data_IF_106104142330
#
_entry.id   IF_106104142330
#
_cell.length_a   1.000
_cell.length_b   1.000
_cell.length_c   1.000
_cell.angle_alpha   90.00
_cell.angle_beta   90.00
_cell.angle_gamma   90.00
#
_symmetry.space_group_name_H-M   'P 1'
#
loop_
_entity.id
_entity.type
_entity.pdbx_description
1 polymer ?
#
# COMPACT_ATOMS: atom_id res chain seq x y z
N UNK A 1 -15.25 35.14 64.55
CA UNK A 1 -15.25 34.84 63.24
C UNK A 1 -14.77 33.54 63.07
N UNK A 2 -15.55 32.47 62.91
CA UNK A 2 -14.87 31.92 62.09
C UNK A 2 -15.56 31.69 60.23
N UNK A 3 -13.99 31.53 59.89
CA UNK A 3 -13.99 31.81 58.60
C UNK A 3 -14.15 30.31 57.64
N UNK A 4 -14.83 30.32 56.97
CA UNK A 4 -15.20 28.54 55.96
C UNK A 4 -14.12 28.97 54.67
N UNK A 5 -13.47 28.39 54.80
CA UNK A 5 -12.63 28.06 53.30
C UNK A 5 -13.34 27.28 52.24
N UNK A 6 -13.98 27.47 51.39
CA UNK A 6 -15.09 26.53 50.31
C UNK A 6 -13.41 26.31 49.52
N UNK A 7 -13.49 25.37 49.52
CA UNK A 7 -12.14 24.51 48.15
C UNK A 7 -12.82 24.35 47.49
N UNK A 8 -12.91 25.47 45.80
CA UNK A 8 -13.23 25.36 44.36
C UNK A 8 -12.37 24.24 43.91
N UNK A 9 -13.35 23.21 43.72
CA UNK A 9 -12.28 22.25 42.88
C UNK A 9 -13.12 22.60 41.50
N UNK A 10 -11.81 23.16 40.77
CA UNK A 10 -11.99 23.13 39.12
C UNK A 10 -11.53 21.49 38.35
N UNK A 11 -13.08 21.28 38.19
CA UNK A 11 -13.03 20.11 37.29
C UNK A 11 -12.96 20.66 35.72
N UNK A 12 -11.38 20.93 35.54
CA UNK A 12 -10.87 20.67 33.95
C UNK A 12 -11.86 19.50 33.24
N UNK A 13 -12.69 19.53 32.61
CA UNK A 13 -13.26 19.04 31.14
C UNK A 13 -11.98 19.25 30.33
N UNK A 14 -11.20 17.92 30.29
CA UNK A 14 -10.33 17.94 28.90
C UNK A 14 -11.23 17.51 27.99
N UNK A 15 -11.74 18.52 27.07
CA UNK A 15 -12.22 17.59 25.91
C UNK A 15 -10.95 17.57 24.74
N UNK A 16 -11.28 15.81 25.00
CA UNK A 16 -10.66 15.73 23.70
C UNK A 16 -11.31 16.81 22.54
N UNK A 17 -10.12 16.57 21.60
CA UNK A 17 -10.65 17.31 20.36
C UNK A 17 -11.62 16.15 19.96
N UNK A 18 -12.22 16.57 18.86
CA UNK A 18 -13.03 16.13 18.32
C UNK A 18 -11.95 15.05 16.96
N UNK A 19 -12.20 14.09 16.29
CA UNK A 19 -10.91 13.42 15.53
C UNK A 19 -11.40 13.78 14.05
N UNK A 20 -10.05 14.01 13.71
CA UNK A 20 -10.35 15.37 12.52
C UNK A 20 -9.99 14.40 11.06
N UNK A 21 -10.88 13.87 10.77
CA UNK A 21 -10.67 12.66 9.67
C UNK A 21 -10.12 12.85 8.62
N UNK A 22 -9.27 12.55 8.17
CA UNK A 22 -8.80 13.49 6.07
C UNK A 22 -9.56 13.78 4.96
N UNK A 23 -9.64 13.88 4.49
CA UNK A 23 -10.61 14.05 2.95
C UNK A 23 -9.55 14.10 1.97
N UNK A 24 -9.66 13.15 1.87
CA UNK A 24 -8.68 12.83 0.34
C UNK A 24 -8.77 14.08 -1.19
N UNK A 25 -9.89 14.73 -0.72
CA UNK A 25 -9.82 15.49 -1.92
C UNK A 25 -8.62 16.61 -1.68
N UNK A 26 -8.49 17.30 -0.64
CA UNK A 26 -7.34 18.23 -0.13
C UNK A 26 -6.16 17.62 0.63
N UNK A 27 -6.11 16.40 0.88
CA UNK A 27 -5.16 15.63 1.39
C UNK A 27 -3.72 15.76 1.25
N UNK A 28 -2.55 16.11 1.20
CA UNK A 28 -1.55 15.06 0.50
C UNK A 28 -0.26 14.41 0.91
N UNK A 29 -0.38 13.76 -0.01
CA UNK A 29 0.32 12.10 0.87
C UNK A 29 1.49 11.87 0.40
N UNK A 30 2.52 12.46 1.36
CA UNK A 30 4.29 11.95 0.92
C UNK A 30 4.10 11.00 1.66
N UNK A 31 4.57 9.53 0.73
CA UNK A 31 4.25 8.32 1.03
C UNK A 31 5.04 7.11 1.03
N UNK A 32 5.20 6.56 1.94
CA UNK A 32 5.96 5.05 1.27
C UNK A 32 5.16 3.60 2.02
N UNK A 33 5.50 2.71 0.90
CA UNK A 33 4.94 1.51 1.46
C UNK A 33 5.91 0.63 2.42
N UNK A 34 5.44 -0.14 3.00
CA UNK A 34 6.19 -1.21 4.13
C UNK A 34 5.91 -2.57 3.65
N UNK A 35 6.47 -2.57 2.41
CA UNK A 35 7.06 -3.87 1.27
C UNK A 35 7.41 -5.03 1.84
N UNK A 36 7.49 -6.36 2.04
CA UNK A 36 8.45 -7.53 1.90
C UNK A 36 7.72 -7.47 3.75
N UNK A 37 7.11 -6.65 4.73
CA UNK A 37 7.06 -6.71 6.06
C UNK A 37 5.99 -7.49 6.40
N UNK A 38 4.90 -7.49 6.15
CA UNK A 38 3.54 -8.46 6.95
C UNK A 38 3.19 -8.79 5.91
N UNK A 39 3.10 -9.04 4.08
CA UNK A 39 3.08 -9.30 3.34
C UNK A 39 4.76 -9.72 2.63
N UNK A 40 5.30 -11.25 2.03
CA UNK A 40 6.17 -11.46 1.73
C UNK A 40 6.69 -11.39 0.29
N UNK A 41 7.51 -11.23 -0.37
CA UNK A 41 8.12 -10.94 -1.70
C UNK A 41 9.38 -11.54 -1.91
N UNK A 42 9.66 -12.27 -3.04
CA UNK A 42 11.08 -13.12 -2.95
C UNK A 42 12.05 -11.89 -3.27
N UNK A 43 11.23 -10.69 -4.30
CA UNK A 43 12.56 -10.00 -4.57
C UNK A 43 13.24 -8.74 -3.50
N UNK A 44 12.18 -8.46 -2.67
CA UNK A 44 12.47 -7.71 -1.61
C UNK A 44 14.02 -7.93 -0.54
N UNK A 45 14.11 -9.05 -0.45
CA UNK A 45 14.74 -9.32 0.57
C UNK A 45 15.16 -10.59 0.20
N UNK A 46 16.05 -10.91 -1.06
CA UNK A 46 16.36 -11.82 -1.61
C UNK A 46 17.74 -13.09 -0.82
N UNK A 47 18.18 -12.36 0.40
CA UNK A 47 18.99 -13.25 1.33
C UNK A 47 18.55 -13.96 2.37
N UNK A 48 17.18 -13.12 2.53
CA UNK A 48 16.41 -13.97 4.14
C UNK A 48 15.48 -15.07 3.09
N UNK A 49 14.82 -14.76 1.80
CA UNK A 49 14.83 -15.14 0.53
C UNK A 49 14.89 -16.87 0.57
N UNK A 50 16.22 -16.57 0.10
CA UNK A 50 17.05 -17.59 0.17
C UNK A 50 17.56 -18.53 1.40
N UNK A 51 17.58 -18.00 2.22
CA UNK A 51 17.92 -18.60 3.88
C UNK A 51 16.16 -19.76 4.21
N UNK A 52 15.05 -18.81 4.15
CA UNK A 52 13.84 -19.84 4.24
C UNK A 52 12.48 -19.96 3.38
N UNK A 53 12.89 -19.95 1.92
CA UNK A 53 11.96 -19.97 0.84
C UNK A 53 12.04 -21.99 0.62
N UNK A 54 13.24 -22.21 1.09
CA UNK A 54 13.72 -23.66 0.35
C UNK A 54 13.09 -24.01 -1.39
N UNK A 55 13.00 -22.54 -1.44
CA UNK A 55 12.80 -22.59 -3.01
C UNK A 55 11.30 -22.24 -3.75
N UNK A 56 10.67 -22.18 -2.51
CA UNK A 56 9.23 -21.58 -3.52
C UNK A 56 9.26 -20.12 -3.44
N UNK A 57 8.40 -20.01 -4.61
CA UNK A 57 7.90 -18.77 -5.50
C UNK A 57 7.47 -17.27 -4.54
N UNK A 58 6.85 -17.83 -3.71
CA UNK A 58 5.70 -17.20 -2.95
C UNK A 58 5.80 -17.35 -1.35
N UNK A 59 4.99 -16.78 -0.78
CA UNK A 59 4.76 -16.86 0.71
C UNK A 59 4.52 -17.97 1.08
N UNK A 60 3.02 -18.30 0.44
CA UNK A 60 2.19 -19.59 0.51
C UNK A 60 2.91 -20.91 0.57
N UNK A 61 3.63 -21.00 -0.76
CA UNK A 61 5.36 -22.10 -0.78
C UNK A 61 5.99 -21.92 0.65
N UNK A 62 6.63 -20.62 0.81
CA UNK A 62 7.49 -20.41 1.83
C UNK A 62 6.65 -21.35 3.14
N UNK A 63 5.70 -20.99 3.75
CA UNK A 63 4.73 -21.41 4.52
C UNK A 63 4.73 -23.04 4.63
N UNK A 64 3.97 -23.56 3.30
CA UNK A 64 4.06 -24.97 3.43
C UNK A 64 5.21 -25.85 3.22
N UNK A 65 6.29 -25.26 2.78
CA UNK A 65 7.85 -25.70 2.93
C UNK A 65 8.87 -25.73 4.32
N UNK A 66 7.94 -24.74 5.39
CA UNK A 66 8.67 -24.67 6.41
C UNK A 66 7.69 -24.97 7.18
N UNK A 67 6.84 -25.67 7.25
CA UNK A 67 5.19 -26.26 8.03
C UNK A 67 5.60 -25.60 9.26
N UNK A 68 5.51 -26.45 10.10
CA UNK A 68 5.65 -25.82 11.86
C UNK A 68 6.59 -24.95 11.70
N UNK A 69 7.76 -24.71 11.43
CA UNK A 69 8.34 -23.86 11.73
C UNK A 69 7.89 -22.28 10.91
N UNK A 70 7.39 -22.01 10.05
CA UNK A 70 6.77 -20.92 9.30
C UNK A 70 6.50 -19.76 10.21
N UNK A 71 5.44 -19.92 11.55
CA UNK A 71 5.22 -18.97 12.66
C UNK A 71 6.35 -18.27 12.81
N UNK A 72 7.51 -19.46 13.59
CA UNK A 72 8.52 -18.79 14.36
C UNK A 72 9.36 -17.95 13.38
N UNK A 73 9.72 -18.10 12.26
CA UNK A 73 10.53 -17.19 11.13
C UNK A 73 9.44 -16.29 10.65
N UNK A 74 8.79 -15.83 10.46
CA UNK A 74 7.73 -14.78 10.06
C UNK A 74 7.48 -14.20 11.35
N UNK A 75 7.39 -14.22 12.48
CA UNK A 75 7.04 -13.58 13.35
C UNK A 75 8.69 -13.09 14.06
N UNK A 76 9.50 -13.67 13.97
CA UNK A 76 11.30 -13.02 13.93
C UNK A 76 11.73 -11.75 12.75
N UNK A 77 10.84 -12.04 11.52
CA UNK A 77 11.07 -10.99 10.51
C UNK A 77 10.06 -9.71 11.19
N UNK A 78 8.55 -9.89 11.29
CA UNK A 78 7.35 -8.69 11.82
C UNK A 78 8.27 -8.16 13.01
N UNK A 79 8.71 -8.83 14.05
CA UNK A 79 9.79 -7.85 15.01
C UNK A 79 10.66 -7.07 15.18
N UNK A 80 11.76 -7.02 13.57
CA UNK A 80 12.97 -6.77 13.40
C UNK A 80 12.96 -5.88 12.11
N UNK A 81 11.99 -6.50 11.14
CA UNK A 81 12.21 -6.21 9.51
C UNK A 81 11.72 -4.24 9.54
N UNK A 82 10.84 -3.77 10.04
CA UNK A 82 10.24 -2.20 9.85
C UNK A 82 10.29 -2.29 11.40
N UNK A 83 10.99 -1.01 11.74
CA UNK A 83 11.34 -0.95 13.66
C UNK A 83 10.41 0.81 13.83
N UNK A 84 10.38 1.39 15.17
CA UNK A 84 10.23 2.74 14.72
C UNK A 84 11.22 3.44 14.71
N UNK A 85 12.42 2.88 14.59
CA UNK A 85 13.88 3.94 14.30
C UNK A 85 13.80 3.96 12.60
N UNK A 86 12.95 3.16 12.21
CA UNK A 86 12.66 3.14 10.46
C UNK A 86 11.90 4.10 10.36
N UNK A 87 10.66 4.18 10.98
CA UNK A 87 9.87 5.41 11.09
C UNK A 87 9.92 6.65 11.80
N UNK A 88 11.08 6.79 12.30
CA UNK A 88 11.40 8.24 12.77
C UNK A 88 12.37 8.95 11.54
N UNK A 89 13.50 8.15 10.93
CA UNK A 89 13.84 8.15 9.86
C UNK A 89 13.31 8.71 8.07
N UNK A 90 12.15 7.56 8.32
CA UNK A 90 10.97 8.28 7.53
C UNK A 90 10.19 9.52 7.67
N UNK A 91 10.02 9.77 9.01
CA UNK A 91 9.17 11.26 9.46
C UNK A 91 10.43 12.44 8.98
N UNK A 92 11.68 12.58 9.06
CA UNK A 92 12.78 12.64 8.91
C UNK A 92 12.95 13.66 6.99
N UNK A 93 12.33 12.41 6.47
CA UNK A 93 12.30 12.61 5.19
C UNK A 93 11.13 13.41 4.38
N UNK A 94 9.95 13.76 5.40
CA UNK A 94 9.15 14.14 4.97
C UNK A 94 7.85 13.28 4.66
N UNK A 95 7.80 12.01 5.37
CA UNK A 95 6.92 11.14 4.89
C UNK A 95 5.91 11.16 6.09
N UNK A 96 4.80 11.08 5.26
CA UNK A 96 3.38 11.39 6.50
C UNK A 96 2.45 10.37 6.05
N UNK A 97 2.67 9.46 5.72
CA UNK A 97 1.97 8.18 5.35
C UNK A 97 2.64 7.20 4.71
N UNK A 98 1.99 6.10 5.51
CA UNK A 98 2.59 4.77 5.63
C UNK A 98 1.42 3.59 4.82
N UNK A 99 1.96 3.31 3.92
CA UNK A 99 1.10 2.26 3.01
C UNK A 99 1.25 0.74 3.68
N UNK A 100 0.56 -0.09 3.90
CA UNK A 100 1.18 -1.33 4.62
C UNK A 100 0.40 -2.15 4.46
N UNK A 101 0.97 -2.92 3.20
CA UNK A 101 0.61 -4.33 3.06
C UNK A 101 0.53 -5.38 3.70
N UNK A 102 -0.81 -5.90 3.57
CA UNK A 102 -1.01 -7.24 4.64
C UNK A 102 -1.68 -8.37 4.32
N UNK A 103 -1.27 -9.30 4.28
CA UNK A 103 -2.41 -10.84 3.78
C UNK A 103 -3.70 -10.76 4.08
N UNK A 104 -4.46 -11.63 4.03
CA UNK A 104 -5.77 -11.45 4.64
C UNK A 104 -5.45 -12.62 6.06
N UNK A 105 -4.51 -13.28 5.92
CA UNK A 105 -4.19 -14.23 7.02
C UNK A 105 -3.74 -13.75 7.88
N UNK A 106 -3.87 -12.22 8.02
CA UNK A 106 -3.30 -11.42 9.09
C UNK A 106 -4.59 -11.41 10.33
N UNK A 107 -5.59 -10.82 9.41
CA UNK A 107 -6.94 -10.60 9.90
C UNK A 107 -7.87 -11.92 10.07
N UNK A 108 -7.54 -12.82 9.19
CA UNK A 108 -9.10 -14.19 9.01
C UNK A 108 -8.27 -15.46 9.27
N UNK A 109 -8.61 -16.69 9.38
CA UNK A 109 -8.24 -18.02 9.42
C UNK A 109 -9.22 -18.39 8.34
N UNK A 110 -8.42 -18.83 6.76
CA UNK A 110 -9.40 -19.62 5.96
C UNK A 110 -8.69 -20.94 5.85
N UNK A 111 -9.92 -21.57 6.12
CA UNK A 111 -9.44 -23.34 5.46
C UNK A 111 -8.65 -23.41 4.62
N UNK A 112 -7.90 -24.47 4.68
CA UNK A 112 -6.75 -24.74 3.61
C UNK A 112 -5.70 -23.98 2.83
N UNK A 113 -5.94 -22.13 3.62
CA UNK A 113 -4.55 -21.34 3.50
C UNK A 113 -3.48 -21.84 3.88
N UNK A 114 -2.21 -22.13 3.30
CA UNK A 114 -0.72 -22.16 3.98
C UNK A 114 -0.24 -20.75 4.40
N UNK A 115 -1.17 -19.67 4.18
CA UNK A 115 -0.61 -18.29 4.58
C UNK A 115 -0.47 -18.28 6.11
N UNK A 116 0.35 -18.00 6.84
CA UNK A 116 0.58 -17.47 8.11
C UNK A 116 -0.57 -17.19 8.71
N UNK A 117 -1.75 -16.99 9.37
CA UNK A 117 -2.11 -16.43 10.56
C UNK A 117 -1.64 -16.41 12.10
N UNK A 118 -0.75 -14.97 12.55
CA UNK A 118 -0.21 -14.83 13.93
C UNK A 118 -0.49 -13.57 13.97
N UNK A 119 0.90 -12.34 14.98
CA UNK A 119 0.29 -11.73 15.34
C UNK A 119 0.77 -10.20 14.37
N UNK A 120 0.36 -10.57 13.14
CA UNK A 120 0.91 -9.37 12.48
C UNK A 120 0.22 -8.30 12.71
N UNK A 121 -1.13 -8.33 12.94
CA UNK A 121 -1.69 -6.84 13.30
C UNK A 121 -1.21 -6.78 14.86
N UNK A 122 -0.82 -7.10 15.63
CA UNK A 122 0.21 -6.77 16.95
C UNK A 122 1.08 -5.96 16.62
N UNK A 123 1.68 -6.80 15.36
CA UNK A 123 3.23 -5.46 15.01
C UNK A 123 2.78 -4.38 14.20
N UNK A 124 1.70 -4.53 13.60
CA UNK A 124 0.97 -3.52 12.63
C UNK A 124 0.53 -2.34 13.59
N UNK A 125 0.25 -2.74 15.05
CA UNK A 125 -0.42 -1.82 16.12
C UNK A 125 0.46 -1.41 16.21
N UNK A 126 1.93 -1.95 16.63
CA UNK A 126 2.87 -1.28 17.58
C UNK A 126 3.33 -0.20 16.15
N UNK A 127 3.95 -0.11 15.40
CA UNK A 127 3.97 0.51 14.52
C UNK A 127 3.12 1.66 14.13
N UNK A 128 2.15 1.13 13.82
CA UNK A 128 1.15 2.21 13.22
C UNK A 128 0.44 3.45 14.65
N UNK A 129 0.45 2.72 16.00
CA UNK A 129 -0.22 3.66 16.95
C UNK A 129 1.57 4.92 17.06
N UNK A 130 2.87 4.09 16.82
CA UNK A 130 3.87 4.75 16.84
C UNK A 130 3.68 6.09 16.31
N UNK A 131 3.94 6.03 15.20
CA UNK A 131 3.85 7.01 13.78
C UNK A 131 2.32 7.81 13.78
N UNK A 132 1.33 7.33 13.66
CA UNK A 132 -0.20 8.44 14.60
C UNK A 132 0.43 9.12 15.81
N UNK A 133 0.70 8.46 16.76
CA UNK A 133 0.78 9.53 18.23
C UNK A 133 2.09 10.44 18.19
N UNK A 134 3.15 9.44 17.21
CA UNK A 134 4.39 10.72 17.71
C UNK A 134 4.27 12.09 16.50
N UNK A 135 3.90 11.41 15.04
CA UNK A 135 4.14 12.05 14.21
C UNK A 135 2.61 12.38 13.69
N UNK A 136 1.71 12.45 13.74
CA UNK A 136 0.46 12.26 12.63
C UNK A 136 0.48 11.80 11.92
N UNK A 137 1.39 10.70 11.54
CA UNK A 137 1.24 9.84 10.15
C UNK A 137 -0.32 9.44 9.89
N UNK A 138 -0.51 9.71 8.52
CA UNK A 138 -2.07 8.61 7.96
C UNK A 138 -1.75 7.05 7.89
N UNK A 139 -2.24 6.29 7.71
CA UNK A 139 -2.26 5.05 7.79
C UNK A 139 -2.86 4.26 6.59
N UNK A 140 -2.59 3.60 5.78
CA UNK A 140 -3.23 2.90 4.94
C UNK A 140 -3.24 1.56 4.93
N UNK A 141 -4.26 0.79 5.12
CA UNK A 141 -4.17 -0.73 5.83
C UNK A 141 -4.11 -1.42 4.28
N UNK A 142 -3.28 -2.27 3.37
CA UNK A 142 -3.96 -2.76 2.46
C UNK A 142 -3.89 -4.18 2.94
N UNK A 143 -4.93 -4.42 2.53
CA UNK A 143 -5.53 -6.14 2.16
C UNK A 143 -5.05 -6.79 1.00
N UNK A 144 -3.78 -6.97 0.68
CA UNK A 144 -2.74 -6.99 -0.16
C UNK A 144 -3.01 -8.55 -0.97
N UNK A 145 -3.63 -9.49 -0.59
CA UNK A 145 -3.99 -10.70 -0.61
C UNK A 145 -5.31 -10.92 -0.39
N UNK A 146 -6.60 -11.39 -1.68
CA UNK A 146 -8.14 -12.24 -0.65
C UNK A 146 -7.90 -13.56 -0.61
N UNK A 147 -8.59 -14.51 -0.05
CA UNK A 147 -8.66 -15.70 -0.34
C UNK A 147 -8.87 -16.20 -1.18
N UNK A 148 -8.49 -17.58 -2.15
CA UNK A 148 -8.65 -18.07 -3.32
C UNK A 148 -7.81 -17.22 -4.68
N UNK A 149 -7.17 -16.14 -4.34
CA UNK A 149 -5.93 -15.27 -5.17
C UNK A 149 -6.87 -14.40 -5.91
N UNK A 150 -6.11 -13.09 -6.13
CA UNK A 150 -6.81 -12.34 -7.12
C UNK A 150 -6.21 -12.05 -7.65
N UNK A 151 -4.78 -12.21 -8.38
CA UNK A 151 -3.93 -12.17 -9.75
C UNK A 151 -3.28 -13.05 -9.93
N UNK A 152 -2.98 -14.51 -9.85
CA UNK A 152 -1.92 -15.05 -9.62
C UNK A 152 -0.53 -14.84 -9.53
N UNK A 153 -0.06 -13.87 -9.07
CA UNK A 153 0.83 -13.26 -8.32
C UNK A 153 1.02 -13.68 -6.89
N UNK A 154 2.60 -13.69 -6.62
CA UNK A 154 2.64 -14.22 -5.23
C UNK A 154 2.40 -13.69 -4.11
N UNK A 155 1.89 -12.54 -4.37
CA UNK A 155 1.33 -11.12 -3.58
C UNK A 155 0.12 -11.31 -3.20
N UNK A 156 -0.75 -11.87 -4.22
CA UNK A 156 -2.24 -11.50 -4.48
C UNK A 156 -2.71 -12.76 -3.67
N UNK A 157 -2.28 -13.98 -3.61
CA UNK A 157 -2.25 -15.01 -2.24
C UNK A 157 -1.10 -16.21 -2.93
N UNK A 158 -0.90 -16.40 -3.93
CA UNK A 158 0.04 -17.49 -4.50
C UNK A 158 0.05 -17.25 -5.90
N UNK A 159 1.43 -17.73 -6.17
CA UNK A 159 1.40 -17.95 -8.11
C UNK A 159 0.69 -18.59 -8.30
N UNK A 160 0.06 -18.55 -9.92
CA UNK A 160 -1.67 -19.23 -10.28
C UNK A 160 -2.26 -19.48 -9.64
N UNK A 161 -2.59 -18.17 -8.25
CA UNK A 161 -4.16 -18.73 -7.68
C UNK A 161 -4.70 -17.35 -8.45
N UNK A 162 -6.09 -17.85 -9.23
CA UNK A 162 -7.35 -16.90 -9.62
C UNK A 162 -8.26 -17.25 -9.16
N UNK A 163 -8.48 -18.11 -7.86
CA UNK A 163 -9.59 -18.67 -7.77
C UNK A 163 -10.60 -17.74 -6.36
N UNK A 164 -10.40 -16.45 -6.36
CA UNK A 164 -10.99 -15.13 -6.04
C UNK A 164 -12.32 -15.15 -6.95
N UNK A 165 -12.32 -14.41 -8.47
CA UNK A 165 -13.08 -14.04 -9.21
C UNK A 165 -14.34 -15.29 -9.65
N UNK A 166 -15.53 -15.07 -9.14
CA UNK A 166 -16.65 -15.39 -9.57
C UNK A 166 -16.82 -16.82 -8.02
N UNK A 167 -16.20 -16.73 -7.20
CA UNK A 167 -16.16 -17.85 -6.03
C UNK A 167 -16.62 -16.74 -4.67
N UNK A 168 -18.36 -17.20 -4.57
CA UNK A 168 -18.71 -16.44 -3.38
C UNK A 168 -17.92 -16.62 -1.88
N UNK A 169 -17.63 -17.97 -1.73
CA UNK A 169 -16.87 -18.95 -0.74
C UNK A 169 -15.54 -17.82 0.00
N UNK A 170 -15.08 -17.36 -1.30
CA UNK A 170 -13.34 -16.33 -1.62
C UNK A 170 -14.24 -15.16 -0.96
N UNK A 171 -15.14 -14.04 -1.92
CA UNK A 171 -15.95 -13.24 -1.32
C UNK A 171 -16.16 -12.85 -0.25
N UNK A 172 -17.18 -14.08 0.43
CA UNK A 172 -17.79 -13.75 1.94
C UNK A 172 -16.29 -14.23 2.91
N UNK A 173 -15.60 -14.68 2.50
CA UNK A 173 -13.94 -14.39 3.39
C UNK A 173 -13.11 -13.01 3.44
N UNK A 174 -13.26 -12.72 2.17
CA UNK A 174 -13.00 -11.66 1.72
C UNK A 174 -13.36 -10.37 2.59
N UNK A 175 -15.15 -10.18 3.30
CA UNK A 175 -15.53 -9.36 3.35
C UNK A 175 -15.75 -9.75 4.80
N UNK A 176 -14.85 -10.44 5.53
CA UNK A 176 -15.06 -10.85 7.04
C UNK A 176 -13.49 -10.39 7.32
N UNK A 177 -12.74 -10.61 6.56
CA UNK A 177 -11.12 -10.19 6.22
C UNK A 177 -11.66 -8.11 6.68
N UNK A 178 -12.18 -7.57 5.69
CA UNK A 178 -12.74 -6.47 6.06
C UNK A 178 -13.48 -6.09 6.90
N UNK A 179 -14.19 -7.00 7.32
CA UNK A 179 -14.72 -6.53 9.13
C UNK A 179 -13.59 -6.57 9.93
N UNK A 180 -12.76 -7.46 9.95
CA UNK A 180 -11.59 -7.25 11.05
C UNK A 180 -10.99 -6.26 10.97
N UNK A 181 -10.51 -5.57 9.63
CA UNK A 181 -9.98 -4.10 9.64
C UNK A 181 -10.76 -3.49 9.63
N UNK A 182 -11.82 -3.12 9.80
CA UNK A 182 -12.95 -1.95 10.27
C UNK A 182 -12.70 -2.40 11.57
N UNK A 183 -12.85 -3.26 12.19
CA UNK A 183 -13.08 -3.62 13.79
C UNK A 183 -11.59 -2.66 14.80
N UNK A 184 -10.83 -3.16 13.59
CA UNK A 184 -9.19 -2.55 14.48
C UNK A 184 -9.31 -1.04 14.39
N UNK A 185 -9.60 -0.89 12.50
CA UNK A 185 -9.64 0.90 12.86
C UNK A 185 -10.77 1.31 13.89
N UNK A 186 -11.27 1.19 14.23
CA UNK A 186 -12.62 1.70 14.35
C UNK A 186 -12.17 1.74 15.96
N UNK A 187 -12.13 0.46 16.83
CA UNK A 187 -11.27 -0.22 17.43
C UNK A 187 -9.66 0.78 18.18
N UNK A 188 -9.25 0.97 17.48
CA UNK A 188 -7.99 1.81 17.74
C UNK A 188 -8.52 3.42 18.40
N UNK A 189 -7.36 4.22 19.24
CA UNK A 189 -7.82 5.23 19.60
C UNK A 189 -7.42 6.22 18.63
N UNK A 190 -7.50 6.31 17.36
CA UNK A 190 -7.19 7.81 16.04
C UNK A 190 -7.53 6.81 14.88
N UNK A 191 -8.69 6.09 14.97
CA UNK A 191 -9.61 5.96 13.79
C UNK A 191 -10.01 6.95 12.91
N UNK A 192 -9.41 8.33 12.67
CA UNK A 192 -9.11 9.10 11.58
C UNK A 192 -7.96 9.28 11.22
N UNK A 193 -6.97 8.52 11.71
CA UNK A 193 -5.42 7.92 10.90
C UNK A 193 -5.04 7.11 10.25
N UNK A 194 -6.43 6.23 9.82
CA UNK A 194 -6.49 5.30 8.63
C UNK A 194 -7.48 5.40 7.35
N UNK A 195 -6.98 4.55 6.55
CA UNK A 195 -8.03 4.52 5.10
C UNK A 195 -7.54 2.86 5.07
N UNK A 196 -8.91 2.33 4.29
CA UNK A 196 -8.93 1.00 4.56
C UNK A 196 -8.76 0.88 2.86
N UNK A 197 -7.01 -0.21 2.47
CA UNK A 197 -7.08 -0.72 0.65
C UNK A 197 -7.83 -1.44 0.74
N UNK A 198 -9.06 -1.95 0.24
CA UNK A 198 -9.94 -3.56 0.43
C UNK A 198 -8.93 -4.94 -0.55
N UNK A 199 -8.53 -4.16 -1.49
CA UNK A 199 -7.79 -5.54 -2.53
C UNK A 199 -6.99 -4.47 -3.34
N UNK A 200 -5.80 -5.37 -3.40
CA UNK A 200 -4.61 -4.93 -4.46
C UNK A 200 -4.60 -5.53 -5.84
N UNK A 201 -3.99 -4.77 -6.97
CA UNK A 201 -3.91 -5.12 -8.45
C UNK A 201 -5.18 -6.44 -9.00
N UNK A 202 -6.22 -6.76 -8.72
CA UNK A 202 -6.97 -7.47 -8.97
C UNK A 202 -6.94 -7.89 -10.86
N UNK A 203 -7.15 -8.95 -11.25
CA UNK A 203 -6.33 -9.70 -12.46
C UNK A 203 -7.14 -10.85 -12.68
N UNK A 204 -8.01 -11.13 -13.67
CA UNK A 204 -8.52 -12.24 -13.88
C UNK A 204 -8.23 -12.77 -15.10
N UNK A 205 -7.34 -12.03 -16.01
CA UNK A 205 -6.48 -12.72 -17.56
C UNK A 205 -5.40 -13.35 -16.95
N UNK A 206 -5.33 -14.68 -16.98
CA UNK A 206 -3.98 -15.65 -17.09
C UNK A 206 -2.93 -14.99 -17.66
N UNK A 207 -3.39 -14.25 -19.08
CA UNK A 207 -2.15 -13.62 -20.04
C UNK A 207 -1.16 -13.06 -19.26
N UNK A 208 -0.19 -13.61 -18.12
CA UNK A 208 0.83 -12.40 -17.68
C UNK A 208 1.31 -11.50 -18.63
N UNK A 209 1.50 -10.96 -19.68
CA UNK A 209 2.05 -10.29 -20.62
C UNK A 209 0.97 -8.93 -20.59
N UNK A 210 -0.18 -8.82 -20.25
CA UNK A 210 -1.09 -8.19 -19.88
C UNK A 210 -0.91 -6.98 -19.10
N UNK A 211 -0.77 -7.56 -17.70
CA UNK A 211 0.07 -7.27 -16.63
C UNK A 211 0.36 -6.03 -16.51
N UNK A 212 -0.11 -5.14 -15.81
CA UNK A 212 0.29 -3.31 -15.62
C UNK A 212 -0.21 -2.67 -16.94
N UNK A 213 -1.90 -3.75 -17.48
CA UNK A 213 -2.75 -2.53 -18.49
C UNK A 213 -3.88 -2.81 -18.45
N UNK A 214 -4.92 -2.22 -18.78
CA UNK A 214 -6.14 -2.29 -18.73
C UNK A 214 -6.73 -4.02 -19.18
N UNK A 215 -5.72 -4.71 -19.66
CA UNK A 215 -6.38 -5.99 -20.71
C UNK A 215 -5.86 -7.06 -19.19
N UNK A 216 -5.90 -6.96 -18.45
CA UNK A 216 -5.39 -7.98 -17.84
C UNK A 216 -6.76 -8.19 -16.37
N UNK A 217 -7.57 -7.27 -16.64
CA UNK A 217 -9.08 -7.26 -16.22
C UNK A 217 -10.27 -7.19 -17.14
N UNK A 218 -11.00 -8.36 -17.33
CA UNK A 218 -12.23 -8.50 -18.05
C UNK A 218 -13.25 -7.39 -17.51
N UNK A 219 -14.12 -7.68 -18.12
CA UNK A 219 -15.25 -6.69 -17.81
C UNK A 219 -16.16 -7.29 -17.03
N UNK A 220 -16.12 -8.54 -17.41
CA UNK A 220 -16.52 -9.95 -15.83
C UNK A 220 -16.08 -9.74 -14.46
N UNK A 221 -14.79 -9.81 -14.75
CA UNK A 221 -13.92 -9.89 -13.46
C UNK A 221 -14.30 -8.12 -12.99
N UNK A 222 -14.71 -7.39 -13.24
CA UNK A 222 -14.50 -5.67 -13.28
C UNK A 222 -16.25 -5.58 -12.83
N UNK A 223 -16.81 -6.12 -13.00
CA UNK A 223 -18.41 -6.63 -12.55
C UNK A 223 -18.44 -7.02 -11.10
N UNK A 224 -17.36 -8.19 -11.16
CA UNK A 224 -16.79 -8.59 -9.35
C UNK A 224 -16.55 -7.68 -8.70
N UNK A 225 -15.31 -7.54 -9.15
CA UNK A 225 -14.32 -6.59 -8.05
C UNK A 225 -15.67 -5.52 -7.51
N UNK A 226 -16.04 -4.65 -8.53
CA UNK A 226 -16.87 -3.50 -8.26
C UNK A 226 -18.55 -3.98 -7.17
N UNK A 227 -18.61 -5.60 -7.60
CA UNK A 227 -19.80 -5.86 -6.64
C UNK A 227 -19.13 -6.08 -5.18
N UNK A 228 -17.80 -6.49 -5.09
CA UNK A 228 -17.05 -6.27 -4.03
C UNK A 228 -16.18 -5.11 -3.16
N UNK A 229 -16.15 -3.59 -4.43
CA UNK A 229 -16.12 -2.49 -3.49
C UNK A 229 -17.35 -2.03 -2.97
N UNK A 230 -18.28 -1.77 -4.00
CA UNK A 230 -19.58 -1.34 -3.47
C UNK A 230 -20.21 -2.35 -1.68
N UNK A 231 -19.92 -3.47 -1.43
CA UNK A 231 -20.12 -4.45 -0.26
C UNK A 231 -19.23 -3.71 1.11
N UNK A 232 -17.92 -3.60 0.49
CA UNK A 232 -16.94 -2.80 1.31
C UNK A 232 -17.32 -1.42 1.77
N UNK A 233 -17.92 -0.39 0.81
CA UNK A 233 -18.28 0.78 1.18
C UNK A 233 -19.63 0.63 1.84
N UNK A 234 -20.82 -0.29 1.78
CA UNK A 234 -21.75 -0.09 1.94
C UNK A 234 -21.42 -0.30 3.98
N UNK A 235 -20.37 -1.90 3.64
CA UNK A 235 -20.07 -1.90 5.61
C UNK A 235 -19.63 -0.79 6.09
N UNK A 236 -18.29 -0.26 5.37
CA UNK A 236 -17.76 1.07 5.79
C UNK A 236 -18.86 2.07 6.38
N UNK A 237 -19.73 2.26 5.44
CA UNK A 237 -20.65 3.62 5.76
C UNK A 237 -21.72 3.09 7.14
N UNK A 238 -21.68 1.85 7.26
CA UNK A 238 -22.49 1.39 8.40
C UNK A 238 -21.90 1.43 10.04
N UNK A 239 -20.72 1.53 9.79
CA UNK A 239 -20.13 1.75 11.02
C UNK A 239 -19.75 2.57 11.09
N UNK A 240 -18.70 3.63 10.21
CA UNK A 240 -18.27 5.04 10.30
C UNK A 240 -18.06 5.13 8.83
N UNK A 241 -19.05 6.12 8.34
CA UNK A 241 -18.61 6.84 7.25
C UNK A 241 -17.72 7.40 6.59
N UNK A 242 -17.09 8.42 7.53
CA UNK A 242 -15.93 8.89 7.73
C UNK A 242 -14.05 8.38 7.44
N UNK A 243 -14.12 7.24 7.29
CA UNK A 243 -13.09 6.36 7.31
C UNK A 243 -13.07 6.15 5.76
N UNK A 244 -11.68 6.69 5.07
CA UNK A 244 -11.95 6.56 3.70
C UNK A 244 -11.40 5.03 3.16
N UNK A 245 -12.50 4.39 1.79
CA UNK A 245 -11.85 3.36 1.30
C UNK A 245 -10.63 3.77 -0.12
N UNK A 246 -10.01 3.20 -0.12
CA UNK A 246 -8.96 3.60 -1.25
C UNK A 246 -9.09 2.16 -1.96
N UNK A 247 -10.09 2.28 -3.10
CA UNK A 247 -10.17 1.44 -4.43
C UNK A 247 -9.18 1.69 -5.14
N UNK A 248 -8.17 -0.03 -5.41
CA UNK A 248 -7.11 -0.20 -6.28
C UNK A 248 -7.64 -0.80 -7.55
N UNK A 249 -8.15 -0.24 -8.53
CA UNK A 249 -8.56 -0.71 -9.59
C UNK A 249 -8.45 -1.73 -10.97
N UNK A 250 -7.36 -2.62 -10.39
CA UNK A 250 -6.29 -3.24 -11.17
C UNK A 250 -5.70 -1.76 -12.10
N UNK A 251 -5.78 -2.00 -13.36
CA UNK A 251 -4.93 -1.53 -14.16
C UNK A 251 -5.12 -0.54 -15.02
N UNK A 252 -6.72 -0.43 -14.56
CA UNK A 252 -7.91 -0.04 -15.32
C UNK A 252 -7.82 1.48 -14.93
N UNK A 253 -7.75 3.23 -15.70
CA UNK A 253 -7.93 3.78 -15.26
C UNK A 253 -8.91 4.32 -14.35
N UNK A 254 -9.13 5.37 -13.47
CA UNK A 254 -10.23 5.99 -13.10
C UNK A 254 -11.25 6.34 -13.46
N UNK A 255 -11.43 6.49 -14.46
CA UNK A 255 -12.78 7.10 -15.64
C UNK A 255 -13.20 5.58 -15.57
N UNK A 256 -13.18 4.63 -15.25
CA UNK A 256 -13.14 3.47 -15.80
C UNK A 256 -14.36 3.15 -14.80
N UNK A 257 -14.19 3.83 -13.66
CA UNK A 257 -15.09 3.43 -12.68
C UNK A 257 -15.94 3.95 -11.40
N UNK A 258 -15.40 5.24 -11.65
CA UNK A 258 -16.03 6.63 -11.30
C UNK A 258 -17.57 6.64 -11.94
N UNK A 259 -18.29 6.33 -12.70
CA UNK A 259 -19.89 6.26 -13.13
C UNK A 259 -20.51 5.56 -12.44
N UNK A 260 -19.50 3.89 -11.93
CA UNK A 260 -20.41 3.21 -10.92
C UNK A 260 -20.35 3.46 -9.71
N UNK A 261 -19.62 4.56 -8.84
CA UNK A 261 -19.98 5.28 -7.89
C UNK A 261 -20.43 6.54 -7.51
N UNK A 262 -20.99 6.49 -6.33
CA UNK A 262 -22.31 7.67 -6.01
C UNK A 262 -20.84 9.04 -5.88
N UNK A 263 -20.93 10.48 -6.34
CA UNK A 263 -20.35 11.30 -5.64
C UNK A 263 -20.16 11.21 -4.28
N UNK A 264 -20.90 11.00 -3.33
CA UNK A 264 -20.86 11.11 -2.09
C UNK A 264 -19.80 10.23 -1.29
N UNK A 265 -19.54 9.01 -2.00
CA UNK A 265 -18.64 8.22 -1.61
C UNK A 265 -17.19 8.35 -1.19
N UNK A 266 -16.85 7.94 0.15
CA UNK A 266 -15.62 8.41 0.56
C UNK A 266 -14.61 7.52 -0.10
N UNK A 267 -14.35 7.77 -1.24
CA UNK A 267 -13.62 6.78 -1.85
C UNK A 267 -12.25 7.95 -2.55
N UNK A 268 -11.21 7.10 -2.53
CA UNK A 268 -9.72 7.32 -3.18
C UNK A 268 -9.81 6.36 -4.12
N UNK A 269 -8.86 6.63 -5.57
CA UNK A 269 -8.58 5.89 -6.25
C UNK A 269 -7.15 5.69 -6.15
N UNK A 270 -6.47 4.72 -5.87
CA UNK A 270 -5.22 4.28 -6.03
C UNK A 270 -4.64 3.07 -7.40
N UNK A 271 -3.91 4.16 -7.82
CA UNK A 271 -2.86 4.05 -9.33
C UNK A 271 -1.62 3.77 -8.75
N UNK A 272 -0.75 2.35 -9.75
CA UNK A 272 0.01 1.86 -9.49
C UNK A 272 1.01 2.02 -10.89
N UNK A 273 1.63 2.82 -10.66
CA UNK A 273 2.93 2.90 -12.25
C UNK A 273 4.00 2.49 -11.87
N UNK A 274 4.61 1.58 -12.77
CA UNK A 274 5.99 0.88 -13.05
C UNK A 274 6.53 1.14 -14.24
N UNK A 275 7.49 0.82 -14.54
CA UNK A 275 8.66 1.76 -16.04
C UNK A 275 9.14 0.39 -16.17
N UNK A 276 9.64 -1.02 -15.59
CA UNK A 276 10.40 -2.24 -15.41
C UNK A 276 10.33 -3.05 -16.51
N UNK A 277 9.46 -2.92 -16.81
CA UNK A 277 8.35 -4.17 -17.90
C UNK A 277 7.58 -3.71 -19.02
N UNK A 278 7.45 -3.94 -20.23
CA UNK A 278 6.06 -3.86 -21.01
C UNK A 278 5.71 -2.36 -21.93
N UNK A 279 6.75 -1.36 -21.05
CA UNK A 279 6.78 0.11 -21.60
C UNK A 279 7.56 0.80 -22.94
N UNK A 280 9.14 0.30 -22.49
CA UNK A 280 10.17 0.53 -23.12
C UNK A 280 11.09 1.95 -22.45
N UNK A 281 10.31 2.07 -21.41
CA UNK A 281 11.08 3.06 -20.59
C UNK A 281 12.81 2.22 -20.50
N UNK A 282 13.18 3.84 -20.60
CA UNK A 282 14.76 3.77 -20.39
C UNK A 282 15.28 4.54 -19.29
N UNK A 283 15.91 4.36 -18.81
CA UNK A 283 17.01 5.41 -17.74
C UNK A 283 16.81 7.20 -18.37
N UNK A 284 16.83 6.96 -19.43
CA UNK A 284 16.79 8.43 -20.36
C UNK A 284 15.58 9.30 -20.33
N UNK A 285 14.51 8.28 -20.76
CA UNK A 285 13.21 8.80 -21.01
C UNK A 285 12.34 8.55 -20.09
N UNK A 286 12.61 7.80 -18.84
CA UNK A 286 11.45 7.11 -17.51
C UNK A 286 11.01 8.61 -16.89
N UNK A 287 11.44 9.98 -16.76
CA UNK A 287 10.61 11.24 -16.56
C UNK A 287 9.63 11.49 -17.32
N UNK A 288 9.78 11.61 -18.44
CA UNK A 288 8.43 11.57 -19.51
C UNK A 288 7.09 10.41 -19.26
N UNK A 289 7.86 9.47 -18.88
CA UNK A 289 6.48 8.71 -18.40
C UNK A 289 5.83 8.98 -17.48
N UNK A 290 6.75 9.37 -16.59
CA UNK A 290 6.19 9.87 -15.23
C UNK A 290 5.02 10.97 -15.40
N UNK A 291 5.75 12.06 -15.80
CA UNK A 291 4.84 13.19 -16.10
C UNK A 291 4.13 12.69 -16.50
N UNK A 292 3.67 11.70 -17.93
CA UNK A 292 2.36 11.00 -18.51
C UNK A 292 1.26 10.87 -17.82
N UNK A 293 1.91 9.95 -16.69
CA UNK A 293 1.04 8.98 -16.30
C UNK A 293 0.78 9.97 -15.35
N UNK A 294 1.02 10.56 -14.23
CA UNK A 294 0.76 11.59 -13.39
C UNK A 294 -0.43 12.94 -13.92
N UNK A 295 -0.05 13.48 -15.08
CA UNK A 295 -1.30 13.66 -15.88
C UNK A 295 -2.40 12.96 -16.45
N UNK A 296 -2.44 11.90 -16.46
CA UNK A 296 -3.33 10.80 -16.87
C UNK A 296 -4.02 10.50 -15.41
N UNK A 297 -3.65 10.89 -14.33
CA UNK A 297 -3.69 10.56 -13.05
C UNK A 297 -4.90 11.37 -12.28
N UNK A 298 -5.38 12.66 -12.81
CA UNK A 298 -6.04 13.80 -12.91
C UNK A 298 -7.80 12.81 -13.14
N UNK A 299 -7.79 11.92 -14.09
CA UNK A 299 -8.96 11.88 -14.62
C UNK A 299 -9.50 12.61 -15.27
N UNK A 300 -10.89 12.59 -14.49
CA UNK A 300 -11.99 13.37 -15.16
C UNK A 300 -12.87 14.17 -13.29
N UNK A 301 -12.14 14.03 -12.77
CA UNK A 301 -11.20 14.79 -11.74
C UNK A 301 -12.82 14.42 -10.30
N UNK A 302 -13.58 13.27 -10.34
CA UNK A 302 -14.76 13.27 -9.48
C UNK A 302 -14.37 12.58 -8.41
N UNK A 303 -13.52 12.08 -8.08
CA UNK A 303 -12.85 11.38 -7.36
C UNK A 303 -11.13 11.38 -7.08
N UNK A 304 -10.43 12.05 -5.88
CA UNK A 304 -9.25 11.95 -5.74
C UNK A 304 -8.12 10.74 -6.20
N UNK A 305 -7.23 11.50 -7.14
CA UNK A 305 -6.47 9.99 -7.23
C UNK A 305 -5.27 10.00 -6.59
N UNK A 306 -4.38 8.75 -5.63
CA UNK A 306 -3.29 8.64 -4.87
C UNK A 306 -2.36 7.57 -5.72
N UNK A 307 -1.14 7.97 -6.07
CA UNK A 307 -0.05 6.97 -6.52
C UNK A 307 0.33 6.14 -5.80
N UNK A 308 -0.15 4.92 -5.37
CA UNK A 308 -0.22 3.74 -4.03
C UNK A 308 1.15 3.19 -4.01
N UNK A 309 1.72 3.37 -5.65
CA UNK A 309 2.99 2.13 -5.47
C UNK A 309 3.22 3.01 -7.11
N UNK A 310 4.74 3.10 -6.75
CA UNK A 310 6.17 3.51 -7.86
C UNK A 310 7.34 3.25 -7.78
N UNK A 311 8.22 2.95 -8.20
CA UNK A 311 9.67 2.90 -8.41
C UNK A 311 10.09 3.40 -9.79
N UNK A 312 11.65 3.88 -10.03
CA UNK A 312 12.08 4.30 -10.49
C UNK A 312 12.70 3.43 -11.64
N UNK A 313 12.61 2.31 -11.64
CA UNK A 313 13.52 0.88 -12.33
C UNK A 313 12.93 0.98 -13.84
N UNK A 314 13.89 1.60 -14.52
CA UNK A 314 13.46 1.31 -15.87
C UNK A 314 13.48 0.38 -16.71
N UNK A 315 13.00 -0.41 -17.85
CA UNK A 315 13.04 -1.58 -18.48
C UNK A 315 14.43 -1.90 -19.33
N UNK A 316 15.06 -0.86 -19.98
CA UNK A 316 16.51 -0.70 -20.04
C UNK A 316 17.00 1.00 -19.78
N UNK A 317 18.70 0.45 -20.13
CA UNK A 317 19.70 1.18 -19.62
C UNK A 317 19.17 2.30 -18.62
N UNK A 318 19.62 1.36 -17.38
CA UNK A 318 18.81 2.14 -15.88
C UNK A 318 20.11 2.87 -16.04
N UNK A 319 20.64 3.79 -15.18
CA UNK A 319 21.83 4.53 -14.79
C UNK A 319 21.59 4.90 -13.24
N UNK A 320 22.87 4.78 -13.04
CA UNK A 320 22.89 5.22 -11.23
C UNK A 320 22.60 6.94 -11.22
N UNK A 321 23.46 7.83 -12.22
CA UNK A 321 23.52 9.34 -12.85
C UNK A 321 21.88 9.80 -12.47
N UNK A 322 20.92 9.15 -13.14
CA UNK A 322 19.44 9.56 -13.35
C UNK A 322 18.66 9.55 -12.57
N UNK A 323 18.86 8.62 -11.01
CA UNK A 323 18.14 8.43 -10.12
C UNK A 323 17.62 9.09 -9.40
N UNK A 324 18.48 10.61 -9.15
CA UNK A 324 17.93 11.70 -8.37
C UNK A 324 16.45 12.44 -9.31
N UNK A 325 17.15 12.76 -10.33
CA UNK A 325 16.63 13.37 -11.50
C UNK A 325 14.68 12.40 -11.29
N UNK A 326 15.05 11.13 -11.79
CA UNK A 326 13.69 10.41 -12.28
C UNK A 326 12.82 10.65 -10.43
N UNK A 327 13.60 9.87 -9.45
CA UNK A 327 12.89 10.16 -8.54
C UNK A 327 12.03 11.90 -8.01
N UNK A 328 12.99 12.83 -7.94
CA UNK A 328 12.02 13.91 -7.70
C UNK A 328 11.36 13.96 -8.89
N UNK A 329 11.07 13.89 -10.29
CA UNK A 329 10.01 13.60 -11.09
C UNK A 329 9.44 13.35 -10.62
N UNK A 330 9.19 12.10 -10.10
CA UNK A 330 7.85 11.81 -9.66
C UNK A 330 7.11 12.06 -8.19
N UNK A 331 8.44 12.57 -7.36
CA UNK A 331 7.63 13.51 -6.03
C UNK A 331 6.81 13.97 -6.70
N UNK A 332 7.16 15.17 -6.70
CA UNK A 332 7.10 16.08 -7.80
C UNK A 332 5.65 16.23 -8.52
N UNK A 333 5.75 15.63 -9.95
CA UNK A 333 4.61 15.02 -10.65
C UNK A 333 3.38 14.81 -10.32
N UNK A 334 3.49 13.67 -9.34
CA UNK A 334 2.27 13.30 -8.53
C UNK A 334 1.83 13.74 -7.78
N UNK A 335 2.58 14.97 -6.74
CA UNK A 335 1.73 15.99 -5.68
C UNK A 335 1.19 16.48 -6.69
N UNK A 336 2.01 17.17 -8.00
CA UNK A 336 1.42 18.44 -8.47
C UNK A 336 0.06 17.72 -8.75
N UNK A 337 -0.30 16.94 -9.54
CA UNK A 337 -1.49 16.10 -10.14
C UNK A 337 -2.44 15.07 -9.72
N UNK A 338 -1.51 14.82 -8.70
CA UNK A 338 -2.85 13.68 -8.30
C UNK A 338 -2.55 14.24 -6.26
N UNK A 339 -2.95 13.46 -5.65
CA UNK A 339 -2.62 13.45 -4.09
C UNK A 339 -1.55 13.24 -3.40
N UNK A 340 -0.35 12.81 -4.59
CA UNK A 340 0.70 12.34 -4.06
C UNK A 340 1.02 10.78 -3.90
N UNK A 341 1.99 10.29 -3.16
CA UNK A 341 2.20 9.41 -3.45
C UNK A 341 3.07 8.51 -2.71
N UNK A 342 2.95 7.14 -2.67
CA UNK A 342 3.59 6.32 -1.65
C UNK A 342 4.79 5.08 -2.94
N UNK A 343 6.02 5.36 -2.59
CA UNK A 343 7.03 4.84 -2.82
C UNK A 343 7.17 3.34 -2.88
N UNK A 344 7.31 2.14 -3.74
CA UNK A 344 7.74 0.69 -3.13
C UNK A 344 9.11 1.06 -3.53
N UNK A 345 9.92 0.83 -2.21
CA UNK A 345 9.44 0.98 -0.86
C UNK A 345 10.54 1.06 0.17
N UNK A 346 10.03 1.15 1.23
CA UNK A 346 10.75 1.61 2.57
C UNK A 346 12.03 0.93 2.22
N UNK A 347 11.82 -0.19 2.46
CA UNK A 347 13.31 -1.35 2.67
C UNK A 347 13.53 -2.44 1.75
N UNK A 348 14.49 -2.29 0.82
CA UNK A 348 14.71 -3.10 -0.12
C UNK A 348 16.22 -3.72 -0.38
N UNK A 349 16.49 -5.09 -0.24
CA UNK A 349 18.30 -5.43 -0.73
C UNK A 349 18.12 -6.25 -1.22
N UNK A 350 16.76 -6.93 -2.25
CA UNK A 350 16.92 -7.37 -3.52
C UNK A 350 18.27 -7.26 -4.63
N UNK A 351 18.99 -8.06 -4.66
CA UNK A 351 20.23 -8.35 -5.69
C UNK A 351 19.64 -8.95 -7.42
N UNK A 352 19.06 -8.92 -7.42
CA UNK A 352 18.77 -8.75 -8.99
C UNK A 352 19.50 -7.62 -10.04
N UNK A 353 20.03 -8.27 -10.71
CA UNK A 353 20.61 -7.36 -11.47
C UNK A 353 19.20 -6.35 -12.55
N UNK A 354 19.53 -5.26 -12.72
CA UNK A 354 18.62 -4.86 -13.67
C UNK A 354 19.42 -4.11 -15.12
N UNK A 355 18.82 -4.06 -16.15
CA UNK A 355 19.57 -4.09 -17.37
C UNK A 355 20.09 -2.39 -17.44
N UNK A 356 21.38 -2.17 -17.53
CA UNK A 356 22.06 -1.42 -17.70
C UNK A 356 23.08 -1.41 -15.76
N UNK A 357 23.09 -0.15 -15.36
CA UNK A 357 23.57 -0.08 -14.00
C UNK A 357 23.01 -0.39 -12.58
N UNK A 358 23.57 -1.50 -12.07
CA UNK A 358 23.41 -1.72 -10.86
C UNK A 358 22.64 -2.94 -10.84
N UNK A 359 21.69 -2.82 -9.48
CA UNK A 359 20.87 -3.82 -8.84
C UNK A 359 19.51 -3.49 -8.51
N UNK A 360 18.11 -4.02 -8.62
CA UNK A 360 16.86 -3.92 -8.25
C UNK A 360 16.95 -2.85 -6.94
N UNK A 361 18.29 -3.53 -5.63
CA UNK A 361 17.93 -2.44 -4.69
C UNK A 361 18.81 -1.29 -4.80
N UNK A 362 19.62 -0.58 -5.75
CA UNK A 362 19.33 0.69 -6.09
C UNK A 362 18.54 1.25 -6.90
N UNK A 363 17.26 0.96 -6.50
CA UNK A 363 16.32 1.58 -7.47
C UNK A 363 15.23 1.67 -6.42
N UNK A 364 14.81 0.80 -5.83
CA UNK A 364 13.94 0.18 -5.24
C UNK A 364 14.00 1.08 -3.36
N UNK A 365 14.93 1.02 -3.23
CA UNK A 365 15.31 1.16 -1.83
C UNK A 365 14.84 2.60 -1.06
N UNK A 366 13.70 3.28 -0.57
CA UNK A 366 13.35 4.22 -0.05
C UNK A 366 14.76 5.00 0.76
N UNK A 367 14.89 3.88 1.74
CA UNK A 367 16.11 4.36 2.93
C UNK A 367 17.52 5.26 2.03
N UNK A 368 17.82 4.18 1.31
CA UNK A 368 19.00 4.84 0.34
C UNK A 368 18.68 6.23 -0.17
N UNK A 369 17.82 6.72 -0.67
CA UNK A 369 17.15 7.65 -1.06
C UNK A 369 17.62 8.90 0.44
N UNK A 370 17.22 9.08 1.12
CA UNK A 370 17.39 9.50 2.69
C UNK A 370 18.81 9.43 2.96
N UNK A 371 19.39 7.95 3.13
CA UNK A 371 21.08 8.07 3.36
C UNK A 371 22.15 9.48 2.20
N UNK A 372 21.50 9.12 0.85
CA UNK A 372 22.34 9.50 -0.03
C UNK A 372 21.70 11.29 -0.30
N UNK A 373 21.15 11.94 0.36
CA UNK A 373 20.00 12.79 0.26
C UNK A 373 19.77 13.17 -0.81
N UNK A 374 18.83 12.01 -1.55
CA UNK A 374 18.57 12.31 -2.67
C UNK A 374 17.30 12.90 -3.41
N UNK A 375 16.63 13.27 -2.27
CA UNK A 375 15.19 13.60 -1.80
C UNK A 375 15.11 15.40 -1.90
N UNK A 376 15.06 15.60 -3.37
CA UNK A 376 14.46 16.71 -3.51
C UNK A 376 13.30 17.50 -4.32
N UNK A 377 11.92 17.41 -4.57
CA UNK A 377 11.15 17.54 -5.13
C UNK A 377 10.74 18.47 -5.66
N UNK A 378 11.51 19.35 -5.53
CA UNK A 378 11.76 21.24 -5.94
C UNK A 378 12.12 20.88 -7.01
N UNK A 379 13.63 19.79 -7.52
CA UNK A 379 14.34 19.70 -8.62
C UNK A 379 13.26 19.04 -9.67
N UNK A 380 11.97 18.62 -9.65
CA UNK A 380 11.36 17.91 -10.35
C UNK A 380 10.59 18.78 -11.24
N UNK A 381 10.11 19.82 -10.90
CA UNK A 381 9.20 21.19 -11.62
C UNK A 381 9.68 21.43 -12.71
N UNK A 382 11.05 22.04 -13.22
CA UNK A 382 11.77 21.82 -14.44
C UNK A 382 10.86 20.78 -15.33
N UNK A 383 11.00 19.82 -14.97
CA UNK A 383 11.00 18.29 -15.87
C UNK A 383 10.04 18.15 -16.42
N UNK A 384 8.80 18.56 -15.10
CA UNK A 384 6.78 17.93 -15.53
C UNK A 384 6.63 19.51 -16.10
N UNK A 385 7.08 20.36 -16.54
CA UNK A 385 6.18 22.02 -16.42
C UNK A 385 5.41 21.90 -17.57
#
# INVERSE_FOLDING_TARGET
MRLSLLSLVLRTSISLAAAEYIDWRTYEANGVNLGGWLCQESTIDTTWWAQYSKGAPDEWGLCANQGSLCGSILEKRYASYITTADIDKLHTAGINTLRIPTTYAAWIKVPGSQLYSGNQVDFLKNIATYAITKYGMHVIIDVHSLPGGVNGMPFGEAEGHFGWFNNQTAFDYSLKAIDAVLSYVQDSDHPDSYTIAPINEPVDNEDLSTFGTPAALSDEGAAWVLKYIQEVLSKVAAINPKIPVMFQGSFRAPEYWAPNLSSSDNVVFDVHHYYFAGRGATGANITSYICADAEADVGDGSFPTFVGEWSIQAEFENSFARRQEALNTGLFAFAKYSRGSSYWTAKFSGNATVDGEGVQADYWNYMTWIDQDMIHPDEGEEVCA
#
